data_IF_274217680392
#
_entry.id   IF_274217680392
#
_cell.length_a   1.000
_cell.length_b   1.000
_cell.length_c   1.000
_cell.angle_alpha   90.00
_cell.angle_beta   90.00
_cell.angle_gamma   90.00
#
_symmetry.space_group_name_H-M   'P 1'
#
loop_
_entity.id
_entity.type
_entity.pdbx_description
1 polymer ?
#
# COMPACT_ATOMS: atom_id res chain seq x y z
N UNK A 1 -18.13 10.81 47.72
CA UNK A 1 -17.05 10.96 46.71
C UNK A 1 -16.21 9.98 46.95
N UNK A 2 -16.53 9.05 45.92
CA UNK A 2 -15.45 7.81 45.96
C UNK A 2 -14.95 7.66 44.68
N UNK A 3 -13.94 8.28 44.18
CA UNK A 3 -12.90 7.53 43.27
C UNK A 3 -12.01 6.46 43.37
N UNK A 4 -12.15 5.15 42.83
CA UNK A 4 -11.55 4.29 42.89
C UNK A 4 -10.15 4.30 41.64
N UNK A 5 -8.71 3.93 42.41
CA UNK A 5 -7.82 3.92 41.82
C UNK A 5 -7.80 3.01 40.41
N UNK A 6 -7.13 3.11 39.32
CA UNK A 6 -6.20 2.34 38.59
C UNK A 6 -6.40 1.29 38.03
N UNK A 7 -6.18 1.19 36.56
CA UNK A 7 -6.41 -0.05 36.01
C UNK A 7 -4.72 0.46 34.57
N UNK A 8 -4.24 -0.20 34.42
CA UNK A 8 -3.35 -0.61 33.87
C UNK A 8 -3.29 -1.50 32.46
N UNK A 9 -3.16 -0.45 31.06
CA UNK A 9 -3.87 -0.85 29.55
C UNK A 9 -2.30 -1.22 28.92
N UNK A 10 -1.95 -2.05 29.01
CA UNK A 10 -0.98 -2.89 27.65
C UNK A 10 -1.59 -2.53 26.42
N UNK A 11 -0.63 -1.96 25.28
CA UNK A 11 -1.03 -2.17 24.08
C UNK A 11 -0.34 -1.05 23.16
N UNK A 12 0.23 -0.71 22.62
CA UNK A 12 0.77 0.61 21.85
C UNK A 12 0.04 0.71 20.60
N UNK A 13 -1.07 0.82 20.71
CA UNK A 13 -1.49 1.34 19.52
C UNK A 13 -1.28 2.69 19.31
N UNK A 14 -0.25 3.14 18.46
CA UNK A 14 0.36 3.91 17.88
C UNK A 14 -1.02 5.19 17.48
N UNK A 15 -1.54 6.02 17.95
CA UNK A 15 -2.57 6.97 17.53
C UNK A 15 -2.31 7.08 16.53
N UNK A 16 -3.25 7.13 15.20
CA UNK A 16 -3.77 7.14 14.10
C UNK A 16 -2.62 8.95 14.10
N UNK A 17 -2.05 9.20 13.07
CA UNK A 17 -0.57 10.01 13.10
C UNK A 17 -1.69 11.64 13.31
N UNK A 18 -1.51 12.12 13.63
CA UNK A 18 -2.04 13.64 13.45
C UNK A 18 -2.41 13.88 12.31
N UNK A 19 -1.55 13.64 11.30
CA UNK A 19 -2.01 14.45 9.58
C UNK A 19 -3.17 13.98 9.16
N UNK A 20 -3.26 12.52 9.46
CA UNK A 20 -4.47 11.65 9.07
C UNK A 20 -6.01 12.95 9.74
N UNK A 21 -5.62 13.32 10.71
CA UNK A 21 -7.18 13.68 11.85
C UNK A 21 -7.16 14.62 11.30
N UNK A 22 -6.72 15.65 10.45
CA UNK A 22 -6.59 17.11 10.07
C UNK A 22 -7.48 17.19 8.78
N UNK A 23 -7.57 15.89 8.19
CA UNK A 23 -8.52 15.77 6.91
C UNK A 23 -9.52 15.62 6.74
N UNK A 24 -10.59 16.40 6.14
CA UNK A 24 -11.99 15.76 6.21
C UNK A 24 -12.26 14.37 5.20
N UNK A 25 -13.71 13.97 5.75
CA UNK A 25 -13.84 12.75 5.53
C UNK A 25 -15.26 13.32 4.94
N UNK A 26 -15.33 12.47 3.70
CA UNK A 26 -17.10 12.91 3.18
C UNK A 26 -17.89 11.69 3.53
N UNK A 27 -17.20 10.73 4.41
CA UNK A 27 -18.57 9.90 5.00
C UNK A 27 -17.82 8.95 6.51
N UNK A 28 -18.70 8.12 6.32
CA UNK A 28 -18.03 7.43 7.83
C UNK A 28 -17.33 6.23 7.03
N UNK A 29 -18.33 5.87 5.85
CA UNK A 29 -17.45 4.71 5.62
C UNK A 29 -15.68 4.45 4.78
N UNK A 30 -15.92 6.00 4.07
CA UNK A 30 -14.48 6.60 4.40
C UNK A 30 -13.61 6.70 4.99
N UNK A 31 -13.98 7.32 6.14
CA UNK A 31 -13.57 7.23 7.69
C UNK A 31 -12.70 5.60 7.44
N UNK A 32 -13.46 4.23 7.80
CA UNK A 32 -13.52 3.06 8.34
C UNK A 32 -12.33 2.49 7.25
N UNK A 33 -12.63 2.71 5.87
CA UNK A 33 -11.84 2.47 5.01
C UNK A 33 -10.15 2.91 4.70
N UNK A 34 -10.11 4.13 5.66
CA UNK A 34 -8.71 5.12 5.15
C UNK A 34 -8.52 4.29 6.64
N UNK A 35 -9.30 3.99 8.07
CA UNK A 35 -8.00 3.67 9.15
C UNK A 35 -7.98 2.21 8.56
N UNK A 36 -8.77 1.57 8.51
CA UNK A 36 -8.54 -0.06 8.02
C UNK A 36 -6.86 0.44 7.15
N UNK A 37 -6.59 1.03 6.15
CA UNK A 37 -6.05 1.26 5.02
C UNK A 37 -4.58 1.40 6.03
N UNK A 38 -4.62 2.07 7.12
CA UNK A 38 -3.60 2.68 7.83
C UNK A 38 -2.89 1.57 8.32
N UNK A 39 -3.81 0.87 8.86
CA UNK A 39 -3.18 -0.58 9.93
C UNK A 39 -2.84 -1.62 9.28
N UNK A 40 -3.21 -1.80 7.73
CA UNK A 40 -2.59 -2.60 6.54
C UNK A 40 -1.28 -2.32 6.07
N UNK A 41 -1.11 -0.74 6.20
CA UNK A 41 -0.12 0.05 6.06
C UNK A 41 1.34 0.21 6.70
N UNK A 42 0.76 0.38 8.19
CA UNK A 42 1.55 -0.07 9.01
C UNK A 42 2.37 -1.37 9.21
N UNK A 43 1.62 -2.51 9.39
CA UNK A 43 2.13 -3.87 9.32
C UNK A 43 2.74 -4.06 7.88
N UNK A 44 2.58 -3.62 7.07
CA UNK A 44 3.25 -3.94 5.67
C UNK A 44 5.38 -3.36 5.74
N UNK A 45 5.19 -3.07 6.70
CA UNK A 45 6.87 -2.31 6.96
C UNK A 45 7.37 -1.27 5.95
N UNK A 46 6.17 -0.97 4.92
CA UNK A 46 6.83 0.46 4.17
C UNK A 46 6.03 1.44 3.81
N UNK A 47 5.34 1.71 4.65
CA UNK A 47 4.71 3.09 5.00
C UNK A 47 5.69 3.77 5.83
N UNK A 48 6.21 5.01 5.28
CA UNK A 48 6.80 5.65 5.75
C UNK A 48 5.83 7.10 6.76
N UNK A 49 4.33 6.86 6.99
CA UNK A 49 3.79 8.01 8.08
C UNK A 49 3.60 9.12 7.35
N UNK A 50 4.19 10.49 8.07
CA UNK A 50 4.39 11.62 8.26
C UNK A 50 5.44 12.87 7.11
N UNK A 51 6.44 11.38 6.03
CA UNK A 51 7.51 11.83 5.60
C UNK A 51 6.82 12.97 4.26
N UNK A 52 7.29 13.69 4.31
CA UNK A 52 7.43 14.77 3.50
C UNK A 52 7.92 14.29 2.13
N UNK A 53 7.46 15.07 1.22
CA UNK A 53 8.07 15.07 -0.39
C UNK A 53 9.46 15.08 -0.32
N UNK A 54 9.74 16.42 0.47
CA UNK A 54 11.22 16.74 0.24
C UNK A 54 12.20 15.80 0.96
N UNK A 55 11.87 14.67 1.98
CA UNK A 55 12.36 14.12 2.98
C UNK A 55 12.12 12.58 2.00
N UNK A 56 10.98 12.30 1.31
CA UNK A 56 10.91 10.94 0.25
C UNK A 56 11.78 10.91 -0.61
N UNK A 57 12.13 11.85 -1.31
CA UNK A 57 13.07 12.85 -2.28
C UNK A 57 15.02 11.89 -1.96
N UNK A 58 14.84 12.65 -0.80
CA UNK A 58 16.15 12.31 0.26
C UNK A 58 16.40 10.93 0.18
N UNK A 59 15.23 9.93 0.68
CA UNK A 59 15.54 8.71 1.06
C UNK A 59 15.63 7.77 -0.32
N UNK A 60 14.85 8.49 -1.58
CA UNK A 60 14.96 7.19 -2.36
C UNK A 60 16.58 8.10 -3.32
N UNK A 61 16.90 8.86 -3.17
CA UNK A 61 17.90 9.61 -3.90
C UNK A 61 19.18 8.64 -4.04
N UNK A 62 19.18 7.78 -2.85
CA UNK A 62 20.78 6.92 -3.05
C UNK A 62 19.98 5.59 -3.33
N UNK A 63 18.74 5.71 -3.08
CA UNK A 63 18.17 4.10 -3.72
C UNK A 63 18.08 3.80 -5.26
N UNK A 64 18.38 2.42 -5.92
CA UNK A 64 17.92 2.44 -7.10
C UNK A 64 16.52 2.49 -7.82
N UNK A 65 16.53 2.77 -9.04
CA UNK A 65 15.26 2.76 -9.61
C UNK A 65 14.67 1.65 -9.41
N UNK A 66 13.20 2.04 -9.33
CA UNK A 66 11.91 1.12 -9.08
C UNK A 66 11.80 1.01 -7.57
N UNK A 67 12.52 1.20 -6.25
CA UNK A 67 12.14 1.82 -5.12
C UNK A 67 11.31 2.52 -4.48
N UNK A 68 10.40 2.38 -3.65
CA UNK A 68 9.21 3.13 -3.74
C UNK A 68 9.16 3.13 -1.77
N UNK A 69 8.26 4.18 -1.52
CA UNK A 69 7.74 3.77 -0.12
C UNK A 69 6.01 4.66 -0.80
N UNK A 70 5.16 4.59 0.83
CA UNK A 70 4.03 5.07 0.77
C UNK A 70 4.07 5.97 2.13
N UNK A 71 3.35 7.18 1.82
CA UNK A 71 3.63 7.95 2.92
C UNK A 71 2.11 9.23 2.99
N UNK A 72 2.00 9.71 3.95
CA UNK A 72 0.78 10.57 3.94
C UNK A 72 0.77 11.73 2.96
N UNK A 73 0.03 12.36 2.43
CA UNK A 73 -0.03 13.11 1.38
C UNK A 73 0.07 14.39 1.98
N UNK A 74 0.64 15.66 1.77
CA UNK A 74 0.60 16.88 2.25
C UNK A 74 -0.75 17.44 2.05
N UNK A 75 -0.99 17.36 0.76
CA UNK A 75 -2.18 17.98 0.03
C UNK A 75 -3.30 17.62 0.62
N UNK A 76 -4.41 18.47 1.37
CA UNK A 76 -5.66 17.98 2.31
C UNK A 76 -6.86 17.18 1.17
N UNK A 77 -6.72 16.96 -0.39
CA UNK A 77 -7.83 16.53 -0.38
C UNK A 77 -6.88 14.86 -0.85
N UNK A 78 -5.57 14.50 -0.44
CA UNK A 78 -5.42 12.96 -0.98
C UNK A 78 -5.42 12.41 0.58
N UNK A 79 -5.17 11.24 0.89
CA UNK A 79 -4.88 10.73 2.10
C UNK A 79 -3.42 10.51 2.02
N UNK A 80 -2.94 9.82 0.67
CA UNK A 80 -1.83 8.94 0.78
C UNK A 80 -1.14 9.63 -0.38
N UNK A 81 0.05 8.88 -0.55
CA UNK A 81 1.32 9.52 -1.88
C UNK A 81 1.78 8.19 -1.80
N UNK A 82 1.92 7.97 -3.00
CA UNK A 82 3.64 6.75 -3.48
C UNK A 82 4.49 7.67 -4.36
N UNK A 83 5.25 7.73 -3.05
CA UNK A 83 6.97 8.14 -3.97
C UNK A 83 7.75 7.13 -4.55
N UNK A 84 8.37 7.34 -5.54
CA UNK A 84 8.67 6.02 -6.30
C UNK A 84 10.32 6.71 -6.78
N UNK A 85 11.08 6.35 -6.77
CA UNK A 85 12.39 6.49 -7.41
C UNK A 85 12.21 6.11 -9.11
N UNK A 86 12.05 6.90 -10.38
CA UNK A 86 12.49 6.80 -11.11
C UNK A 86 13.75 7.20 -11.92
N UNK A 87 14.07 6.93 -13.27
CA UNK A 87 15.35 7.35 -13.85
C UNK A 87 15.90 8.74 -13.80
N UNK A 88 14.65 9.58 -13.99
CA UNK A 88 14.56 11.11 -14.05
C UNK A 88 14.55 11.67 -12.20
N UNK A 89 14.63 11.23 -11.22
CA UNK A 89 14.80 11.06 -9.67
C UNK A 89 13.35 10.49 -9.34
N UNK A 90 12.72 11.29 -8.44
CA UNK A 90 12.11 10.92 -7.53
C UNK A 90 10.36 11.30 -7.87
N UNK A 91 9.55 10.53 -8.24
CA UNK A 91 8.19 11.24 -8.41
C UNK A 91 7.40 11.00 -7.12
N UNK A 92 6.37 11.38 -7.47
CA UNK A 92 4.95 11.56 -6.40
C UNK A 92 4.16 11.42 -6.92
N UNK A 93 3.53 10.08 -6.34
CA UNK A 93 1.91 9.74 -7.51
C UNK A 93 0.75 9.88 -6.09
N UNK A 94 -0.48 10.73 -6.56
CA UNK A 94 -1.20 10.75 -5.27
C UNK A 94 -2.84 9.70 -5.37
N UNK A 95 -2.95 9.25 -4.45
CA UNK A 95 -4.02 8.25 -4.16
C UNK A 95 -5.08 8.70 -3.75
N UNK A 96 -5.94 8.63 -4.99
CA UNK A 96 -7.89 9.35 -4.63
C UNK A 96 -8.15 7.99 -4.20
N UNK A 97 -9.25 8.89 -3.31
CA UNK A 97 -9.92 8.00 -2.16
C UNK A 97 -11.19 8.44 -2.94
N UNK A 98 -12.24 7.54 -3.87
CA UNK A 98 -13.34 7.94 -3.58
C UNK A 98 -14.81 6.74 -4.09
N UNK A 99 -15.67 6.88 -3.61
CA UNK A 99 -16.40 6.13 -3.56
C UNK A 99 -16.61 4.46 -2.51
N UNK A 100 -15.16 5.17 -1.69
CA UNK A 100 -14.99 3.60 -0.91
C UNK A 100 -13.67 2.72 -1.65
N UNK A 101 -13.10 3.51 -2.88
CA UNK A 101 -11.89 2.70 -2.98
C UNK A 101 -10.56 3.88 -3.45
N UNK A 102 -9.93 3.69 -3.56
CA UNK A 102 -8.29 3.77 -3.70
C UNK A 102 -8.04 3.56 -5.61
N UNK A 103 -7.46 4.56 -5.98
CA UNK A 103 -7.02 4.65 -7.40
C UNK A 103 -5.71 5.75 -7.40
N UNK A 104 -4.82 5.61 -8.51
CA UNK A 104 -3.56 6.13 -8.59
C UNK A 104 -4.12 7.29 -9.05
N UNK A 105 -4.13 8.73 -8.96
CA UNK A 105 -4.15 10.00 -9.95
C UNK A 105 -3.32 9.89 -11.38
N UNK A 106 -4.26 9.59 -12.49
CA UNK A 106 -4.25 9.60 -13.65
C UNK A 106 -4.15 10.87 -14.12
N UNK A 107 -3.16 11.23 -14.89
CA UNK A 107 -3.37 12.69 -16.01
C UNK A 107 -4.16 12.42 -16.85
N UNK A 108 -4.92 13.60 -16.99
CA UNK A 108 -6.29 13.67 -17.87
C UNK A 108 -6.04 13.07 -19.23
N UNK A 109 -4.48 13.02 -19.73
CA UNK A 109 -4.31 12.67 -20.94
C UNK A 109 -3.97 10.83 -21.21
N UNK A 110 -4.12 10.46 -19.85
CA UNK A 110 -3.86 8.99 -20.20
C UNK A 110 -5.83 8.46 -20.38
N UNK A 111 -5.78 7.95 -21.35
CA UNK A 111 -6.68 7.23 -22.06
C UNK A 111 -7.27 5.89 -21.33
N UNK A 112 -6.42 5.22 -20.50
CA UNK A 112 -6.42 4.10 -20.06
C UNK A 112 -7.26 3.79 -18.48
N UNK A 113 -8.65 3.46 -18.34
CA UNK A 113 -9.17 3.11 -17.17
C UNK A 113 -8.06 2.93 -16.02
N UNK A 114 -8.35 3.79 -15.07
CA UNK A 114 -7.96 3.65 -13.90
C UNK A 114 -8.39 2.84 -12.73
N UNK A 115 -7.72 1.49 -12.39
CA UNK A 115 -8.47 0.63 -11.72
C UNK A 115 -8.29 0.92 -9.94
N UNK A 116 -9.59 0.39 -9.53
CA UNK A 116 -9.80 0.76 -8.08
C UNK A 116 -9.78 -0.52 -7.35
N UNK A 117 -9.15 0.19 -6.09
CA UNK A 117 -8.95 -1.33 -4.75
C UNK A 117 -9.44 -0.69 -3.78
N UNK A 118 -10.40 -1.69 -2.69
CA UNK A 118 -10.60 -1.73 -1.81
C UNK A 118 -9.00 -1.44 -0.93
N UNK A 119 -8.02 -1.29 -1.16
CA UNK A 119 -6.89 -1.51 -0.61
C UNK A 119 -5.56 -0.91 -1.25
N UNK A 120 -5.13 0.02 -1.05
CA UNK A 120 -3.64 0.73 -1.06
C UNK A 120 -2.71 -0.43 -1.56
N UNK A 121 -2.35 -1.63 -0.50
CA UNK A 121 -1.73 -2.68 -1.06
C UNK A 121 -1.97 -3.42 -1.90
N UNK A 122 -3.25 -3.33 -2.42
CA UNK A 122 -3.82 -4.33 -4.03
C UNK A 122 -3.08 -3.26 -4.94
N UNK A 123 -3.69 -2.03 -4.65
CA UNK A 123 -2.90 -0.91 -5.96
C UNK A 123 -1.53 -1.35 -5.90
N UNK A 124 -0.74 -1.08 -5.32
CA UNK A 124 0.59 -1.47 -5.02
C UNK A 124 1.35 -2.72 -5.84
N UNK A 125 0.20 -3.60 -5.41
CA UNK A 125 0.86 -5.11 -6.05
C UNK A 125 0.18 -4.79 -7.46
N UNK A 126 -1.02 -4.30 -8.35
CA UNK A 126 -1.33 -4.08 -8.88
C UNK A 126 0.06 -3.60 -10.53
N UNK A 127 0.35 -2.39 -9.93
CA UNK A 127 1.06 -1.47 -10.53
C UNK A 127 2.88 -1.93 -10.49
N UNK A 128 3.03 -3.32 -9.56
CA UNK A 128 4.68 -4.33 -9.52
C UNK A 128 4.27 -5.11 -10.77
N UNK A 129 5.33 -5.23 -11.76
CA UNK A 129 5.41 -6.41 -12.11
C UNK A 129 5.70 -7.57 -11.67
N UNK A 130 4.97 -8.78 -12.19
CA UNK A 130 5.03 -10.41 -11.57
C UNK A 130 6.34 -10.48 -11.25
N UNK A 131 6.75 -11.16 -10.34
CA UNK A 131 8.44 -11.63 -10.33
C UNK A 131 8.59 -12.25 -11.43
N UNK A 132 9.97 -12.22 -11.97
CA UNK A 132 10.29 -12.55 -12.81
C UNK A 132 11.03 -14.56 -12.52
N UNK A 133 10.32 -14.92 -11.54
CA UNK A 133 10.21 -16.37 -11.12
C UNK A 133 8.66 -17.03 -11.46
N UNK A 134 8.05 -16.51 -12.22
CA UNK A 134 6.89 -17.42 -12.73
C UNK A 134 7.38 -17.69 -13.98
N UNK A 135 7.71 -19.20 -14.30
CA UNK A 135 8.35 -19.83 -15.12
C UNK A 135 8.10 -19.48 -16.72
N UNK A 136 8.55 -19.53 -17.99
CA UNK A 136 8.05 -19.18 -19.24
C UNK A 136 6.95 -20.37 -19.16
N UNK A 137 5.88 -19.64 -18.98
CA UNK A 137 4.77 -20.05 -19.30
C UNK A 137 4.59 -20.45 -20.93
N UNK A 138 4.54 -21.50 -21.42
CA UNK A 138 4.20 -22.18 -22.47
C UNK A 138 3.83 -21.56 -23.72
N UNK A 139 4.15 -21.77 -24.85
CA UNK A 139 3.74 -20.93 -26.13
C UNK A 139 2.55 -20.92 -26.58
N UNK A 140 1.65 -20.16 -26.22
CA UNK A 140 0.08 -20.24 -27.19
C UNK A 140 -0.97 -19.64 -25.98
N UNK A 141 -1.26 -19.05 -24.14
CA UNK A 141 -1.50 -18.30 -23.73
C UNK A 141 -1.81 -16.93 -24.21
N UNK A 142 -3.20 -16.65 -24.58
CA UNK A 142 -3.22 -15.08 -24.70
C UNK A 142 -2.37 -14.03 -24.08
N UNK A 143 -1.66 -13.26 -24.45
CA UNK A 143 -0.53 -12.44 -23.47
C UNK A 143 -1.10 -11.64 -22.78
N UNK A 144 -1.30 -11.74 -21.34
CA UNK A 144 -1.89 -10.58 -20.36
C UNK A 144 -1.13 -8.92 -21.29
N UNK A 145 -1.98 -8.09 -21.65
CA UNK A 145 -0.72 -7.27 -22.34
C UNK A 145 0.04 -6.44 -21.27
N UNK A 146 1.46 -6.36 -20.94
CA UNK A 146 2.21 -5.77 -20.00
C UNK A 146 1.79 -4.69 -19.95
N UNK A 147 0.60 -3.78 -18.93
CA UNK A 147 0.07 -2.90 -18.86
C UNK A 147 1.17 -2.25 -18.28
N UNK A 148 1.98 -1.49 -19.07
CA UNK A 148 2.83 -0.30 -18.63
C UNK A 148 2.49 0.93 -18.51
N UNK A 149 2.33 1.25 -17.55
CA UNK A 149 1.85 2.65 -16.91
C UNK A 149 2.56 3.74 -17.00
N UNK A 150 2.26 4.63 -16.98
CA UNK A 150 3.83 6.21 -17.39
C UNK A 150 2.75 7.30 -16.64
N UNK A 151 4.18 8.04 -15.76
CA UNK A 151 4.35 9.26 -15.17
C UNK A 151 4.04 10.18 -16.35
N UNK A 152 3.69 11.08 -16.43
CA UNK A 152 3.88 12.43 -17.40
C UNK A 152 4.38 13.53 -16.12
N UNK A 153 5.66 13.99 -16.92
CA UNK A 153 5.93 15.08 -15.90
C UNK A 153 7.12 16.02 -16.89
N UNK A 154 6.84 17.12 -16.96
CA UNK A 154 7.27 18.16 -17.34
C UNK A 154 7.59 17.83 -18.96
N UNK A 155 6.65 17.12 -19.50
CA UNK A 155 6.38 16.95 -21.11
C UNK A 155 7.01 15.65 -21.52
N UNK A 156 7.98 15.22 -20.57
CA UNK A 156 8.42 13.59 -20.87
C UNK A 156 7.38 12.83 -20.09
N UNK A 157 7.45 10.98 -20.68
CA UNK A 157 6.87 10.15 -20.81
C UNK A 157 7.59 9.21 -19.89
N UNK A 158 7.49 8.76 -18.51
CA UNK A 158 8.29 7.70 -17.59
C UNK A 158 7.83 6.92 -17.23
N UNK A 159 8.26 5.47 -17.68
CA UNK A 159 7.87 4.58 -16.63
C UNK A 159 7.73 4.04 -15.69
N UNK A 160 6.02 3.89 -14.83
CA UNK A 160 5.79 3.39 -13.86
C UNK A 160 6.62 2.00 -13.28
N UNK A 161 7.60 2.25 -12.78
CA UNK A 161 7.93 0.23 -12.06
C UNK A 161 8.28 0.43 -10.59
N UNK A 162 7.47 -0.07 -10.58
CA UNK A 162 7.87 -0.64 -9.00
C UNK A 162 8.23 -1.90 -8.25
N UNK A 163 9.36 -1.81 -8.12
CA UNK A 163 10.32 -3.03 -8.16
C UNK A 163 10.40 -3.58 -6.37
N UNK A 164 10.82 -2.72 -5.78
CA UNK A 164 10.97 -2.88 -4.34
C UNK A 164 10.05 -2.10 -3.18
N UNK A 165 9.58 -2.29 -2.39
CA UNK A 165 9.66 -1.00 -0.94
C UNK A 165 10.41 -0.98 -0.23
N UNK A 166 10.41 0.39 0.18
CA UNK A 166 11.87 0.75 0.81
C UNK A 166 11.39 0.49 1.88
N UNK A 167 11.99 -0.50 3.14
CA UNK A 167 11.19 -0.60 4.68
C UNK A 167 11.74 -0.11 5.41
N UNK A 168 10.59 0.57 6.31
CA UNK A 168 10.83 1.50 7.31
C UNK A 168 10.71 1.43 8.48
N UNK A 169 10.22 -0.29 9.03
CA UNK A 169 10.40 -1.24 9.60
C UNK A 169 10.47 -2.68 9.46
N UNK A 170 11.02 -3.63 10.63
CA UNK A 170 11.06 -4.91 10.35
C UNK A 170 9.73 -5.57 10.39
N UNK A 171 9.19 -6.58 9.78
CA UNK A 171 7.17 -6.91 10.23
C UNK A 171 8.12 -7.61 10.98
N UNK A 172 7.01 -8.23 11.91
CA UNK A 172 7.20 -9.47 13.11
C UNK A 172 7.16 -10.75 12.29
N UNK A 173 7.69 -11.75 13.12
CA UNK A 173 7.54 -13.17 12.65
C UNK A 173 6.02 -13.71 11.98
N UNK A 174 5.01 -13.80 12.95
CA UNK A 174 3.80 -13.36 13.55
C UNK A 174 3.45 -12.53 11.41
N UNK A 175 3.68 -11.39 11.42
CA UNK A 175 3.33 -11.04 10.38
C UNK A 175 3.71 -11.72 8.56
N UNK A 176 5.25 -12.28 9.08
CA UNK A 176 6.27 -13.02 8.45
C UNK A 176 5.04 -13.96 7.64
N UNK A 177 5.01 -14.86 8.71
CA UNK A 177 4.24 -16.00 8.45
C UNK A 177 2.81 -15.91 7.71
N UNK A 178 1.75 -14.88 7.82
CA UNK A 178 0.87 -14.49 7.94
C UNK A 178 1.37 -14.11 5.96
N UNK A 179 2.18 -13.39 5.61
CA UNK A 179 2.17 -13.01 4.04
C UNK A 179 2.40 -14.11 3.73
N UNK A 180 3.53 -15.24 3.62
CA UNK A 180 3.86 -16.26 3.77
C UNK A 180 2.09 -17.25 3.15
N UNK A 181 1.72 -17.65 4.06
CA UNK A 181 0.55 -17.98 4.37
C UNK A 181 -0.29 -18.14 2.97
N UNK A 182 -0.85 -16.29 3.02
CA UNK A 182 -1.42 -15.99 2.39
C UNK A 182 -1.25 -16.10 1.02
N UNK A 183 0.07 -16.06 0.35
CA UNK A 183 0.74 -16.16 -0.61
C UNK A 183 0.99 -17.72 -1.28
N UNK A 184 0.62 -18.53 -0.44
CA UNK A 184 0.52 -20.27 -0.27
C UNK A 184 -0.54 -21.32 -0.59
N UNK A 185 -1.33 -20.53 0.31
CA UNK A 185 -2.94 -21.29 0.56
C UNK A 185 -3.84 -21.11 -0.42
N UNK A 186 -4.01 -21.67 -1.44
CA UNK A 186 -5.01 -21.44 -2.73
C UNK A 186 -6.01 -22.32 -2.17
N UNK A 187 -5.55 -23.30 -1.24
CA UNK A 187 -6.13 -24.57 -0.86
C UNK A 187 -7.28 -24.29 -0.04
N UNK A 188 -8.61 -24.13 -0.42
CA UNK A 188 -9.55 -23.80 0.58
C UNK A 188 -9.53 -24.83 2.26
N UNK A 189 -9.05 -26.39 1.68
CA UNK A 189 -9.02 -27.24 2.59
C UNK A 189 -8.35 -27.11 3.52
N UNK A 190 -7.11 -26.34 3.20
CA UNK A 190 -6.41 -25.97 3.92
C UNK A 190 -6.31 -25.22 4.84
N UNK A 191 -6.82 -24.35 4.68
CA UNK A 191 -7.63 -23.07 5.31
C UNK A 191 -8.87 -23.64 6.11
N UNK A 192 -9.85 -24.03 5.76
CA UNK A 192 -11.04 -24.83 6.67
C UNK A 192 -10.47 -25.59 7.84
N UNK A 193 -8.95 -26.15 8.12
CA UNK A 193 -8.63 -26.97 9.18
C UNK A 193 -8.28 -26.24 10.27
N UNK A 194 -7.71 -24.61 9.93
CA UNK A 194 -7.03 -23.24 11.14
C UNK A 194 -8.30 -23.01 11.96
N UNK A 195 -7.46 -23.02 13.54
CA UNK A 195 -8.38 -22.18 14.69
C UNK A 195 -8.94 -21.28 14.24
N UNK A 196 -10.15 -20.44 14.41
CA UNK A 196 -10.77 -19.26 13.82
C UNK A 196 -9.65 -17.98 14.73
N UNK A 197 -8.82 -18.43 15.47
CA UNK A 197 -8.03 -16.77 15.65
C UNK A 197 -7.00 -16.94 14.85
N UNK A 198 -6.66 -18.11 14.22
CA UNK A 198 -5.51 -17.69 12.90
C UNK A 198 -6.20 -17.36 11.92
N UNK A 199 -7.34 -18.00 11.55
CA UNK A 199 -8.52 -17.58 9.70
C UNK A 199 -8.75 -15.95 10.05
N UNK A 200 -9.13 -15.72 11.20
CA UNK A 200 -9.27 -13.85 11.56
C UNK A 200 -8.27 -13.41 11.59
N UNK A 201 -7.04 -13.85 11.80
CA UNK A 201 -5.23 -12.96 12.06
C UNK A 201 -5.44 -13.16 10.42
N UNK A 202 -5.20 -13.94 9.53
CA UNK A 202 -4.80 -13.93 8.23
C UNK A 202 -6.05 -12.97 7.11
N UNK A 203 -7.12 -12.66 7.64
CA UNK A 203 -8.04 -12.09 6.95
C UNK A 203 -7.84 -10.75 7.21
N UNK A 204 -7.51 -10.23 8.16
CA UNK A 204 -6.78 -8.96 8.33
C UNK A 204 -6.04 -8.18 7.49
N UNK A 205 -5.33 -8.98 6.97
CA UNK A 205 -4.51 -9.02 5.56
C UNK A 205 -4.00 -9.86 4.80
N UNK A 206 -5.39 -9.58 3.62
CA UNK A 206 -5.78 -10.35 2.43
C UNK A 206 -4.27 -9.64 1.06
N UNK A 207 -3.15 -8.85 1.46
CA UNK A 207 -2.38 -8.27 0.63
C UNK A 207 -1.16 -9.36 0.58
N UNK A 208 -0.68 -9.52 -0.36
CA UNK A 208 0.75 -10.22 -0.63
C UNK A 208 2.00 -9.23 -0.19
N UNK A 209 2.14 -8.12 -0.31
CA UNK A 209 3.09 -7.27 0.02
C UNK A 209 3.61 -7.26 1.66
#
# INVERSE_FOLDING_TARGET
MVTHSKFPAAGMSRPLDTSLRLKTFSSKSEYQLVVNTVRKLQESGFYWSTVTGGEANLLLSAEPAGTFLIRDSSDQRHFFTLSVKTESGTKNLRIQCEGGSFSLQSDPRSSQPVPRFDCVLKLVHHYMPPAPCAVPEQPGGPLHPKRTYYIYSGGEKIPLVLSRPLSSSVSSLQHLCRKTVNGHLDSYEKMAQLPAPIKEFLDQYDAPL
#
